data_IF_396273592325
#
_entry.id   IF_396273592325
#
_cell.length_a   1.000
_cell.length_b   1.000
_cell.length_c   1.000
_cell.angle_alpha   90.00
_cell.angle_beta   90.00
_cell.angle_gamma   90.00
#
_symmetry.space_group_name_H-M   'P 1'
#
loop_
_entity.id
_entity.type
_entity.pdbx_description
1 polymer ?
#
# COMPACT_ATOMS: atom_id res chain seq x y z
N UNK A 1 -4.41 -5.05 10.86
CA UNK A 1 -3.60 -5.95 10.59
C UNK A 1 -3.99 -7.55 10.81
N UNK A 2 -4.49 -7.69 11.96
CA UNK A 2 -4.47 -9.01 12.53
C UNK A 2 -5.75 -9.56 11.92
N UNK A 3 -7.15 -8.75 11.26
CA UNK A 3 -8.17 -9.90 10.96
C UNK A 3 -7.47 -10.02 9.49
N UNK A 4 -6.75 -8.41 9.06
CA UNK A 4 -6.45 -8.87 7.43
C UNK A 4 -5.52 -9.61 6.93
N UNK A 5 -4.62 -9.81 7.91
CA UNK A 5 -3.64 -11.03 7.51
C UNK A 5 -4.23 -12.57 8.03
N UNK A 6 -5.36 -12.78 8.75
CA UNK A 6 -6.06 -14.22 8.91
C UNK A 6 -7.08 -14.26 8.00
N UNK A 7 -7.68 -13.01 7.22
CA UNK A 7 -8.27 -13.11 6.27
C UNK A 7 -8.11 -13.84 4.58
N UNK A 8 -6.77 -13.07 4.94
CA UNK A 8 -5.75 -13.34 3.68
C UNK A 8 -4.68 -14.92 3.88
N UNK A 9 -4.90 -15.13 4.94
CA UNK A 9 -4.24 -16.55 5.65
C UNK A 9 -5.44 -18.20 5.42
N UNK A 10 -6.90 -17.38 4.86
CA UNK A 10 -7.72 -17.89 5.00
C UNK A 10 -7.90 -18.36 3.36
N UNK A 11 -7.77 -17.38 2.69
CA UNK A 11 -7.35 -17.76 1.50
C UNK A 11 -6.33 -18.49 0.58
N UNK A 12 -5.68 -18.06 1.60
CA UNK A 12 -4.10 -18.83 1.12
C UNK A 12 -3.87 -20.00 1.28
N UNK A 13 -4.75 -20.63 2.79
CA UNK A 13 -4.66 -22.03 2.75
C UNK A 13 -5.53 -23.11 2.39
N UNK A 14 -6.77 -21.91 1.82
CA UNK A 14 -8.01 -22.81 0.82
C UNK A 14 -7.30 -23.24 -0.56
N UNK A 15 -6.28 -22.82 -0.76
CA UNK A 15 -5.65 -22.51 -1.98
C UNK A 15 -6.34 -21.63 -3.13
N UNK A 16 -7.42 -21.00 -3.21
CA UNK A 16 -8.05 -19.74 -4.23
C UNK A 16 -7.02 -19.08 -4.25
N UNK A 17 -6.33 -18.07 -3.53
CA UNK A 17 -5.13 -17.23 -4.23
C UNK A 17 -4.60 -18.16 -4.84
N UNK A 18 -3.68 -19.13 -4.97
CA UNK A 18 -3.13 -19.37 -6.35
C UNK A 18 -3.44 -19.61 -7.59
N UNK A 19 -5.15 -19.96 -7.25
CA UNK A 19 -5.77 -20.12 -9.14
C UNK A 19 -6.08 -18.75 -9.09
N UNK A 20 -6.14 -17.22 -8.54
CA UNK A 20 -6.92 -16.64 -8.56
C UNK A 20 -5.08 -15.84 -9.12
N UNK A 21 -3.90 -15.72 -8.47
CA UNK A 21 -2.77 -15.54 -9.47
C UNK A 21 -2.88 -16.30 -10.52
N UNK A 22 -2.86 -17.43 -11.31
CA UNK A 22 -3.16 -18.09 -12.32
C UNK A 22 -3.60 -17.22 -13.19
N UNK A 23 -5.17 -17.09 -12.93
CA UNK A 23 -5.78 -15.78 -13.59
C UNK A 23 -5.21 -14.47 -14.19
N UNK A 24 -4.41 -14.14 -12.78
CA UNK A 24 -4.22 -12.44 -13.01
C UNK A 24 -2.78 -12.90 -13.30
N UNK A 25 -2.00 -13.96 -14.10
CA UNK A 25 -0.46 -14.24 -14.59
C UNK A 25 -0.14 -13.34 -15.87
N UNK A 26 -1.64 -13.66 -16.87
CA UNK A 26 -1.79 -13.29 -18.13
C UNK A 26 -1.43 -11.88 -18.14
N UNK A 27 -2.70 -11.10 -17.44
CA UNK A 27 -2.42 -9.23 -17.67
C UNK A 27 -0.76 -9.36 -16.70
N UNK A 28 -1.10 -9.70 -15.67
CA UNK A 28 0.41 -9.38 -14.61
C UNK A 28 1.59 -9.37 -15.65
N UNK A 29 1.61 -10.33 -16.80
CA UNK A 29 2.92 -10.91 -17.55
C UNK A 29 3.13 -9.57 -18.43
N UNK A 30 1.63 -9.03 -18.32
CA UNK A 30 2.51 -7.73 -20.11
C UNK A 30 3.04 -6.59 -19.63
N UNK A 31 2.85 -6.68 -18.18
CA UNK A 31 3.50 -5.54 -17.14
C UNK A 31 5.01 -5.83 -16.85
N UNK A 32 5.67 -7.11 -17.21
CA UNK A 32 6.86 -7.84 -16.76
C UNK A 32 6.68 -8.27 -15.31
N UNK A 33 5.20 -8.59 -14.49
CA UNK A 33 5.06 -8.82 -13.46
C UNK A 33 4.93 -10.51 -13.04
N UNK A 34 4.96 -11.36 -12.74
CA UNK A 34 4.77 -12.74 -12.43
C UNK A 34 3.36 -12.66 -11.83
N UNK A 35 2.85 -14.32 -11.75
CA UNK A 35 1.81 -14.68 -11.63
C UNK A 35 1.77 -14.61 -9.52
N UNK A 36 2.90 -14.81 -9.43
CA UNK A 36 3.58 -15.26 -7.27
C UNK A 36 3.37 -13.34 -7.48
N UNK A 37 3.35 -12.14 -7.93
CA UNK A 37 3.52 -11.07 -7.62
C UNK A 37 2.24 -10.22 -7.22
N UNK A 38 0.91 -11.21 -7.80
CA UNK A 38 -0.33 -11.14 -7.13
C UNK A 38 -0.78 -11.01 -5.59
N UNK A 39 0.23 -11.79 -4.60
CA UNK A 39 -0.27 -12.10 -3.61
C UNK A 39 0.33 -11.20 -2.73
N UNK A 40 1.39 -10.79 -2.80
CA UNK A 40 2.53 -9.24 -2.47
C UNK A 40 1.59 -8.04 -2.71
N UNK A 41 1.03 -7.61 -3.92
CA UNK A 41 -0.01 -6.44 -4.60
C UNK A 41 -1.11 -6.51 -4.02
N UNK A 42 -2.01 -7.42 -3.47
CA UNK A 42 -3.02 -7.79 -2.83
C UNK A 42 -3.15 -7.28 -1.53
N UNK A 43 -2.13 -7.53 -0.78
CA UNK A 43 -1.65 -7.24 0.36
C UNK A 43 -1.44 -6.17 0.96
N UNK A 44 -0.48 -5.21 -0.33
CA UNK A 44 -0.28 -4.08 -0.42
C UNK A 44 -1.44 -3.19 -0.24
N UNK A 45 -2.59 -3.51 -0.87
CA UNK A 45 -3.76 -2.39 -0.52
C UNK A 45 -4.64 -2.68 0.94
N UNK A 46 -4.35 -3.25 1.53
CA UNK A 46 -4.37 -3.60 2.93
C UNK A 46 -3.25 -3.00 3.57
N UNK A 47 -2.14 -2.73 3.17
CA UNK A 47 -0.49 -2.42 4.10
C UNK A 47 0.54 -2.70 3.10
N UNK A 48 1.43 -1.98 2.55
CA UNK A 48 2.55 -1.93 2.52
C UNK A 48 3.75 -2.66 2.85
N UNK A 49 3.78 -2.87 3.92
CA UNK A 49 5.34 -3.11 5.02
C UNK A 49 4.81 -4.91 5.03
N UNK A 50 3.34 -5.69 5.05
CA UNK A 50 3.67 -6.97 5.18
C UNK A 50 3.72 -7.44 2.97
N UNK A 51 3.03 -6.46 2.53
CA UNK A 51 3.23 -6.86 0.92
C UNK A 51 4.90 -7.01 0.65
N UNK A 52 5.48 -5.94 0.94
CA UNK A 52 6.96 -6.02 0.75
C UNK A 52 7.79 -7.28 1.35
N UNK A 53 7.27 -7.81 2.57
CA UNK A 53 7.96 -9.18 3.37
C UNK A 53 7.24 -10.17 2.44
N UNK A 54 5.91 -10.17 2.40
CA UNK A 54 5.60 -10.95 1.47
C UNK A 54 6.18 -11.29 -0.32
N UNK A 55 6.36 -10.11 -0.69
CA UNK A 55 7.27 -9.86 -2.24
C UNK A 55 8.91 -10.67 -2.25
N UNK A 56 9.52 -11.27 -1.36
CA UNK A 56 10.57 -11.77 -0.81
C UNK A 56 10.21 -12.83 -1.07
N UNK A 57 9.01 -13.36 -1.47
CA UNK A 57 9.13 -15.24 -2.05
C UNK A 57 9.39 -15.35 -2.96
N UNK A 58 9.53 -13.69 -3.91
CA UNK A 58 9.27 -13.94 -5.28
C UNK A 58 10.70 -14.52 -5.90
N UNK A 59 10.95 -15.48 -6.74
CA UNK A 59 12.28 -16.38 -7.57
C UNK A 59 12.58 -15.04 -8.18
N UNK A 60 12.21 -14.61 -8.92
CA UNK A 60 13.04 -13.81 -10.14
C UNK A 60 13.36 -12.46 -9.41
N UNK A 61 14.48 -12.00 -9.29
CA UNK A 61 14.87 -10.56 -8.95
C UNK A 61 14.19 -9.32 -9.43
N UNK A 62 14.10 -9.66 -11.00
CA UNK A 62 13.52 -8.27 -11.76
C UNK A 62 11.95 -8.44 -11.39
N UNK A 63 11.08 -8.98 -11.60
CA UNK A 63 9.79 -9.43 -11.33
C UNK A 63 9.77 -8.92 -9.37
N UNK A 64 10.52 -9.27 -8.28
CA UNK A 64 10.39 -8.77 -7.20
C UNK A 64 10.66 -7.36 -7.56
N UNK A 65 11.72 -6.54 -8.00
CA UNK A 65 12.21 -5.31 -7.61
C UNK A 65 10.67 -4.59 -8.48
N UNK A 66 10.01 -5.18 -9.11
CA UNK A 66 9.48 -4.50 -10.62
C UNK A 66 7.82 -4.33 -9.34
N UNK A 67 7.81 -5.48 -8.39
CA UNK A 67 6.52 -5.60 -7.32
C UNK A 67 7.26 -4.66 -6.31
N UNK A 68 8.09 -4.25 -5.69
CA UNK A 68 8.22 -3.44 -4.73
C UNK A 68 8.22 -1.93 -5.17
N UNK A 69 8.36 -1.82 -6.29
CA UNK A 69 8.09 -0.45 -6.94
C UNK A 69 6.73 0.02 -7.36
N UNK A 70 6.04 -0.94 -7.01
CA UNK A 70 4.56 -1.32 -7.52
C UNK A 70 3.79 -0.67 -6.22
N UNK A 71 3.96 -1.72 -5.36
CA UNK A 71 3.20 -1.63 -3.64
C UNK A 71 3.29 -0.29 -3.13
N UNK A 72 4.25 0.69 -3.04
CA UNK A 72 3.99 1.56 -2.36
C UNK A 72 3.43 2.61 -3.22
N UNK A 73 3.05 2.29 -4.65
CA UNK A 73 1.94 3.26 -5.28
C UNK A 73 0.25 3.09 -5.25
N UNK A 74 0.19 1.73 -4.88
CA UNK A 74 -1.07 0.71 -4.55
C UNK A 74 -1.57 2.12 -3.33
N UNK A 75 -2.56 2.52 -3.13
CA UNK A 75 -3.55 2.61 -2.42
C UNK A 75 -3.95 1.88 -1.27
N UNK A 76 -3.40 2.37 -0.47
CA UNK A 76 -3.48 1.51 1.18
C UNK A 76 -4.50 2.06 2.11
N UNK A 77 -5.30 1.24 2.29
CA UNK A 77 -6.20 0.84 3.71
C UNK A 77 -5.82 2.68 4.39
N UNK A 78 -4.41 2.43 5.27
CA UNK A 78 -3.67 3.52 5.89
C UNK A 78 -4.07 4.80 5.24
N UNK A 79 -3.94 5.35 4.06
CA UNK A 79 -4.20 6.71 2.99
C UNK A 79 -5.60 7.17 3.31
N UNK A 80 -6.29 5.96 3.83
CA UNK A 80 -8.10 6.03 3.57
C UNK A 80 -8.53 7.52 4.43
N UNK A 81 -7.79 8.20 5.46
CA UNK A 81 -8.59 8.77 6.49
C UNK A 81 -7.68 10.43 6.27
N UNK A 82 -6.88 10.32 5.22
CA UNK A 82 -6.19 11.57 4.67
C UNK A 82 -6.91 11.45 3.19
N UNK A 83 -7.25 10.64 2.66
CA UNK A 83 -8.22 11.05 0.78
C UNK A 83 -9.81 11.47 1.67
N UNK A 84 -9.96 10.52 2.32
CA UNK A 84 -11.40 11.14 3.19
C UNK A 84 -11.82 12.77 3.80
N UNK A 85 -10.35 13.25 4.35
CA UNK A 85 -10.37 14.41 4.62
C UNK A 85 -10.35 15.26 3.68
N UNK A 86 -9.07 15.37 2.56
CA UNK A 86 -9.17 16.34 1.86
C UNK A 86 -10.47 16.28 0.57
N UNK A 87 -10.91 15.07 0.73
CA UNK A 87 -12.26 15.07 -0.14
C UNK A 87 -13.67 15.59 0.38
N UNK A 88 -13.20 15.36 1.65
CA UNK A 88 -14.50 16.47 2.21
C UNK A 88 -14.09 17.98 2.95
N UNK A 89 -13.30 18.28 2.41
CA UNK A 89 -12.87 19.78 2.62
C UNK A 89 -12.57 20.21 0.49
N UNK A 90 -12.44 19.32 -0.32
CA UNK A 90 -12.05 20.28 -1.43
C UNK A 90 -13.74 19.83 -1.92
N UNK A 91 -14.47 18.44 -2.07
CA UNK A 91 -15.62 18.51 -3.11
C UNK A 91 -16.89 18.44 -1.83
N UNK A 92 -17.85 19.14 -2.37
CA UNK A 92 -19.17 19.56 -1.94
C UNK A 92 -19.91 18.27 -1.63
N UNK A 93 -20.79 18.10 -0.86
CA UNK A 93 -21.72 17.05 -0.62
C UNK A 93 -22.84 16.58 -1.09
N UNK A 94 -22.82 16.88 -2.60
CA UNK A 94 -23.68 17.01 -3.86
C UNK A 94 -23.60 15.41 -3.68
N UNK A 95 -24.66 15.45 -4.30
CA UNK A 95 -25.56 13.88 -4.82
C UNK A 95 -24.99 13.67 -6.42
N UNK A 96 -24.40 12.89 -6.97
CA UNK A 96 -24.36 12.31 -8.34
C UNK A 96 -25.66 11.75 -8.64
N UNK A 97 -25.99 11.46 -9.63
CA UNK A 97 -26.64 10.63 -10.78
C UNK A 97 -27.73 10.05 -9.26
N UNK A 98 -28.51 11.00 -9.05
CA UNK A 98 -29.77 10.62 -8.75
C UNK A 98 -29.95 9.70 -7.50
N UNK A 99 -29.25 10.36 -6.28
CA UNK A 99 -29.14 10.41 -5.03
C UNK A 99 -28.81 9.10 -4.62
N UNK A 100 -27.77 7.82 -5.46
CA UNK A 100 -27.64 7.02 -5.11
C UNK A 100 -25.92 7.26 -4.63
N UNK A 101 -25.51 8.35 -4.93
CA UNK A 101 -23.74 8.05 -5.26
C UNK A 101 -23.49 9.64 -4.68
N UNK A 102 -22.95 10.19 -3.86
CA UNK A 102 -22.35 11.45 -3.49
C UNK A 102 -20.75 11.44 -4.54
N UNK A 103 -21.01 12.81 -4.89
CA UNK A 103 -19.54 13.07 -5.86
C UNK A 103 -17.93 12.35 -5.01
N UNK A 104 -17.98 12.76 -3.46
CA UNK A 104 -17.07 12.47 -2.74
C UNK A 104 -16.59 10.53 -2.95
N UNK A 105 -17.69 9.54 -2.99
CA UNK A 105 -17.66 8.49 -3.31
C UNK A 105 -17.07 8.11 -4.53
N UNK A 106 -17.23 8.66 -5.40
CA UNK A 106 -17.00 8.48 -6.50
C UNK A 106 -15.57 8.84 -6.98
N UNK A 107 -14.81 10.66 -6.75
CA UNK A 107 -13.76 10.49 -6.01
C UNK A 107 -12.79 9.59 -5.74
N UNK A 108 -13.37 8.96 -4.36
CA UNK A 108 -12.28 8.26 -3.73
C UNK A 108 -12.27 7.42 -4.51
N UNK A 109 -12.90 6.50 -5.21
CA UNK A 109 -12.69 5.19 -6.14
C UNK A 109 -12.11 5.59 -7.23
N UNK A 110 -12.01 6.66 -7.81
CA UNK A 110 -11.43 7.16 -9.05
C UNK A 110 -10.01 7.60 -8.85
N UNK A 111 -9.46 7.58 -7.46
CA UNK A 111 -8.11 7.81 -7.44
C UNK A 111 -7.33 6.60 -6.69
N UNK A 112 -8.20 5.72 -6.04
CA UNK A 112 -7.90 4.08 -6.24
C UNK A 112 -7.80 3.33 -7.36
N UNK A 113 -8.25 3.30 -7.77
CA UNK A 113 -8.73 3.28 -9.58
C UNK A 113 -7.08 3.89 -10.29
N UNK A 114 -7.26 4.79 -10.16
CA UNK A 114 -5.77 5.58 -10.35
C UNK A 114 -5.01 5.58 -9.81
N UNK A 115 -4.56 5.25 -8.54
CA UNK A 115 -3.16 4.76 -8.13
C UNK A 115 -2.79 3.38 -8.57
N UNK A 116 -3.96 1.98 -8.66
CA UNK A 116 -3.80 0.76 -8.79
C UNK A 116 -3.09 0.67 -10.65
N UNK A 117 -3.68 1.76 -11.21
CA UNK A 117 -3.20 2.07 -12.69
C UNK A 117 -1.88 2.21 -13.03
N UNK A 118 -1.42 3.57 -11.89
CA UNK A 118 -0.54 4.05 -12.16
C UNK A 118 0.53 2.83 -11.69
N UNK A 119 0.73 2.60 -10.68
CA UNK A 119 1.26 0.97 -9.83
C UNK A 119 1.40 -0.26 -11.18
N UNK A 120 0.73 -0.30 -12.10
CA UNK A 120 0.98 -1.28 -13.14
C UNK A 120 1.95 -0.45 -14.30
N UNK A 121 1.37 0.21 -14.66
CA UNK A 121 1.66 1.42 -15.76
C UNK A 121 3.33 1.42 -15.17
N UNK A 122 3.66 2.00 -13.99
CA UNK A 122 5.16 2.38 -14.29
C UNK A 122 5.92 0.89 -13.77
N UNK A 123 5.17 -0.26 -13.23
CA UNK A 123 6.01 -1.22 -13.03
C UNK A 123 6.24 -1.94 -14.54
N UNK A 124 5.53 -1.44 -15.58
CA UNK A 124 5.01 -1.96 -17.23
C UNK A 124 6.46 -0.98 -17.84
N UNK A 125 6.64 0.05 -17.57
CA UNK A 125 7.41 1.19 -18.43
C UNK A 125 8.50 0.81 -17.53
N UNK A 126 9.09 0.81 -16.53
CA UNK A 126 10.64 0.34 -15.93
C UNK A 126 10.70 -1.30 -16.74
N UNK A 127 9.72 -2.57 -16.48
CA UNK A 127 9.85 -3.20 -17.51
C UNK A 127 10.56 -3.02 -19.00
N UNK A 128 10.07 -1.84 -19.71
CA UNK A 128 9.97 -1.89 -21.36
C UNK A 128 11.76 -0.95 -21.10
N UNK A 129 12.07 -0.51 -20.29
CA UNK A 129 13.34 0.16 -20.08
C UNK A 129 14.49 -0.84 -20.02
N UNK A 130 14.31 -1.64 -18.99
CA UNK A 130 15.23 -2.55 -18.80
C UNK A 130 15.41 -3.70 -19.13
N UNK A 131 16.53 -4.49 -20.39
CA UNK A 131 15.96 -5.48 -20.91
C UNK A 131 16.02 -6.81 -20.48
N UNK A 132 15.22 -7.57 -21.37
CA UNK A 132 14.91 -8.84 -20.05
C UNK A 132 15.88 -9.69 -20.57
N UNK A 133 16.65 -10.12 -19.37
CA UNK A 133 17.30 -11.72 -19.64
C UNK A 133 16.10 -12.45 -19.46
N UNK A 134 16.02 -13.44 -19.92
CA UNK A 134 14.81 -14.62 -20.22
C UNK A 134 13.81 -14.81 -18.94
N UNK A 135 12.50 -14.63 -18.86
CA UNK A 135 11.19 -15.00 -18.11
C UNK A 135 11.67 -16.23 -17.41
N UNK A 136 12.02 -16.45 -16.31
CA UNK A 136 11.93 -17.83 -16.07
C UNK A 136 10.35 -18.56 -16.30
N UNK A 137 9.84 -19.40 -16.71
CA UNK A 137 8.77 -20.15 -16.83
C UNK A 137 7.87 -20.05 -15.75
N UNK A 138 6.48 -19.57 -15.25
CA UNK A 138 5.92 -19.72 -14.33
C UNK A 138 5.45 -21.03 -14.31
N UNK A 139 5.79 -21.89 -13.14
CA UNK A 139 5.54 -22.92 -12.80
C UNK A 139 4.68 -22.94 -11.31
N UNK A 140 3.31 -22.68 -11.18
CA UNK A 140 2.95 -23.24 -9.82
C UNK A 140 2.17 -24.59 -9.86
N UNK A 141 2.71 -25.12 -9.19
CA UNK A 141 1.50 -26.08 -8.19
C UNK A 141 0.17 -25.79 -8.00
N UNK A 142 -0.81 -26.46 -8.30
CA UNK A 142 -2.13 -25.94 -8.16
C UNK A 142 -2.62 -26.68 -6.59
N UNK A 143 -2.69 -25.99 -5.68
CA UNK A 143 -3.06 -26.60 -4.46
C UNK A 143 -4.37 -27.74 -4.79
N UNK A 144 -4.95 -28.85 -3.99
CA UNK A 144 -6.37 -29.07 -4.00
C UNK A 144 -6.69 -28.09 -2.86
N UNK A 145 -8.24 -28.10 -3.01
CA UNK A 145 -9.39 -27.15 -2.48
C UNK A 145 -9.45 -28.00 -1.22
N UNK A 146 -8.50 -27.43 -0.03
CA UNK A 146 -8.97 -27.59 1.46
C UNK A 146 -9.84 -26.98 2.45
N UNK A 147 -10.30 -27.54 3.25
CA UNK A 147 -10.52 -26.62 4.57
C UNK A 147 -9.32 -26.38 5.28
N UNK A 148 -9.17 -24.67 5.50
CA UNK A 148 -8.61 -24.09 5.73
C UNK A 148 -8.85 -24.41 7.43
N UNK A 149 -7.32 -24.76 7.97
CA UNK A 149 -6.84 -25.18 9.27
C UNK A 149 -6.79 -23.64 9.94
N UNK A 150 -7.83 -23.21 11.19
CA UNK A 150 -8.11 -21.92 11.80
C UNK A 150 -6.86 -21.95 12.68
N UNK A 151 -6.36 -22.91 13.66
CA UNK A 151 -5.23 -22.71 14.65
C UNK A 151 -3.88 -21.92 14.25
N UNK A 152 -3.41 -22.58 12.95
CA UNK A 152 -1.94 -22.66 12.39
C UNK A 152 -2.32 -21.14 12.09
N UNK A 153 -3.50 -21.16 11.13
CA UNK A 153 -3.94 -19.56 10.33
C UNK A 153 -3.86 -18.57 11.46
N UNK A 154 -4.49 -18.71 12.62
CA UNK A 154 -4.59 -17.45 13.60
C UNK A 154 -3.42 -17.46 14.50
N UNK A 155 -2.36 -18.77 14.78
CA UNK A 155 -1.09 -18.83 15.38
C UNK A 155 -0.41 -17.60 14.13
N UNK A 156 0.06 -18.47 12.81
CA UNK A 156 0.60 -17.66 11.64
C UNK A 156 0.46 -15.63 11.95
N UNK A 157 -0.68 -15.72 12.05
CA UNK A 157 -1.27 -14.08 12.12
C UNK A 157 -1.17 -13.33 13.30
N UNK A 158 -1.00 -13.79 14.10
CA UNK A 158 -0.78 -13.36 15.66
C UNK A 158 1.23 -13.19 15.64
N UNK A 159 1.63 -13.68 15.05
CA UNK A 159 2.79 -14.10 15.25
C UNK A 159 3.13 -12.56 13.57
N UNK A 160 2.74 -12.43 12.88
CA UNK A 160 2.99 -11.22 12.32
C UNK A 160 2.47 -10.09 12.73
N UNK A 161 1.23 -10.15 13.46
CA UNK A 161 0.81 -8.98 14.35
C UNK A 161 1.94 -8.17 15.35
N UNK A 162 2.10 -9.43 15.93
CA UNK A 162 3.33 -9.09 16.95
C UNK A 162 4.88 -8.58 16.62
N UNK A 163 5.46 -9.13 15.25
CA UNK A 163 6.53 -8.47 15.16
C UNK A 163 6.37 -7.21 14.22
N UNK A 164 4.87 -6.92 13.35
CA UNK A 164 4.67 -5.92 12.98
C UNK A 164 4.77 -4.16 14.74
N UNK A 165 3.94 -4.68 15.42
CA UNK A 165 4.01 -3.93 16.33
C UNK A 165 5.59 -3.56 17.19
N UNK A 166 6.37 -4.85 17.34
CA UNK A 166 7.43 -4.60 18.00
C UNK A 166 8.54 -3.94 16.94
N UNK A 167 8.42 -3.89 15.44
CA UNK A 167 9.03 -3.17 14.55
C UNK A 167 8.91 -2.20 14.03
N UNK A 168 7.77 -2.36 13.60
CA UNK A 168 7.52 -1.09 12.74
C UNK A 168 6.46 -0.08 13.72
N UNK A 169 6.17 -0.76 14.60
CA UNK A 169 5.47 0.47 15.83
C UNK A 169 6.46 0.92 16.75
N UNK A 170 7.66 0.54 16.93
CA UNK A 170 8.96 1.08 17.50
C UNK A 170 9.46 2.23 16.85
N UNK A 171 9.64 1.79 15.86
CA UNK A 171 10.19 3.69 14.98
C UNK A 171 8.66 4.24 14.66
N UNK A 172 7.05 3.95 14.37
CA UNK A 172 6.18 4.95 14.04
C UNK A 172 6.30 6.07 15.63
N UNK A 173 6.09 4.92 16.44
CA UNK A 173 6.32 5.36 17.82
C UNK A 173 7.19 6.28 18.10
N UNK A 174 8.58 5.95 17.76
CA UNK A 174 9.52 6.65 17.49
C UNK A 174 9.88 8.28 17.41
N UNK A 175 9.41 7.56 15.82
CA UNK A 175 9.16 9.01 14.70
C UNK A 175 8.03 10.15 15.45
N UNK A 176 6.80 9.83 15.88
CA UNK A 176 5.89 10.21 16.22
C UNK A 176 6.35 11.43 17.38
N UNK A 177 7.08 10.80 18.42
CA UNK A 177 7.58 11.27 19.34
C UNK A 177 8.48 12.49 19.17
N UNK A 178 9.41 11.94 18.37
CA UNK A 178 10.14 13.22 17.71
C UNK A 178 9.70 14.27 17.21
N UNK A 179 8.32 13.97 16.13
CA UNK A 179 8.07 15.35 15.36
C UNK A 179 6.68 15.97 16.57
N UNK A 180 6.62 14.94 17.69
CA UNK A 180 5.73 15.99 19.00
C UNK A 180 6.77 16.98 20.20
N UNK A 181 7.89 16.12 19.88
CA UNK A 181 8.72 17.50 20.34
C UNK A 181 9.04 18.30 19.93
N UNK A 182 9.46 18.40 18.20
CA UNK A 182 9.88 19.39 17.55
C UNK A 182 8.58 20.13 17.29
N UNK A 183 7.76 20.04 17.46
CA UNK A 183 6.44 20.24 17.58
C UNK A 183 5.92 21.28 18.85
N UNK A 184 6.41 20.82 20.08
CA UNK A 184 5.96 21.18 21.08
C UNK A 184 6.85 22.31 21.60
N UNK A 185 8.07 22.42 21.29
CA UNK A 185 9.10 23.36 21.48
C UNK A 185 10.00 24.18 20.24
N UNK A 186 10.49 25.52 20.69
CA UNK A 186 10.12 26.47 22.04
C UNK A 186 9.01 26.58 22.47
N UNK A 187 7.85 27.17 21.96
CA UNK A 187 6.43 27.67 22.38
C UNK A 187 5.30 27.08 22.75
N UNK A 188 5.78 25.53 23.75
CA UNK A 188 4.44 25.42 24.48
C UNK A 188 3.28 24.64 23.31
N UNK A 189 3.39 24.56 22.22
CA UNK A 189 2.07 24.32 21.03
C UNK A 189 1.18 25.20 20.85
N UNK A 190 1.56 26.69 21.72
CA UNK A 190 0.87 27.61 21.26
C UNK A 190 0.35 28.19 19.64
N UNK A 191 1.57 27.75 18.82
CA UNK A 191 1.55 28.50 17.72
C UNK A 191 2.78 27.62 16.79
N UNK A 192 2.21 27.04 15.92
CA UNK A 192 2.90 26.05 15.09
C UNK A 192 4.16 26.86 14.04
N UNK A 193 4.03 27.10 13.74
CA UNK A 193 4.74 28.87 13.01
C UNK A 193 5.80 28.73 14.05
N UNK A 194 6.11 29.19 14.83
CA UNK A 194 7.40 29.66 15.92
C UNK A 194 7.78 28.30 16.48
N UNK A 195 7.45 26.96 16.38
CA UNK A 195 8.34 25.95 16.58
C UNK A 195 9.29 25.23 15.64
N UNK A 196 9.90 24.48 16.22
CA UNK A 196 11.14 24.10 15.57
C UNK A 196 10.95 23.11 14.16
N UNK A 197 9.23 22.73 14.19
CA UNK A 197 9.05 22.14 12.61
C UNK A 197 8.34 23.15 11.87
N UNK A 198 7.79 24.42 12.29
CA UNK A 198 7.64 25.09 12.03
C UNK A 198 8.59 26.41 11.24
N UNK A 199 9.70 26.20 11.93
CA UNK A 199 11.02 26.98 11.21
C UNK A 199 11.24 26.21 9.73
N UNK A 200 11.52 25.24 10.45
CA UNK A 200 12.17 23.88 9.26
C UNK A 200 11.13 23.69 7.95
N UNK A 201 10.01 24.26 8.37
CA UNK A 201 8.81 23.77 7.02
C UNK A 201 8.85 25.12 5.95
N UNK A 202 8.94 26.52 6.77
CA UNK A 202 8.97 27.73 6.46
C UNK A 202 10.58 27.92 5.30
N UNK A 203 11.86 26.84 5.87
CA UNK A 203 13.27 26.86 5.05
C UNK A 203 12.62 25.76 3.88
N UNK A 204 12.06 25.32 4.12
CA UNK A 204 11.56 24.43 2.80
C UNK A 204 10.57 25.24 1.93
N UNK A 205 10.02 25.74 2.17
CA UNK A 205 8.72 26.45 1.91
C UNK A 205 9.14 27.09 -0.07
N UNK A 206 10.23 27.74 0.36
CA UNK A 206 11.01 28.20 -1.22
C UNK A 206 10.80 27.37 -2.46
N UNK A 207 10.74 26.13 -1.90
CA UNK A 207 11.25 24.48 -3.21
C UNK A 207 9.83 24.38 -3.44
N UNK A 208 8.86 24.38 -2.59
CA UNK A 208 7.44 24.17 -2.91
C UNK A 208 6.06 25.44 -3.19
N UNK A 209 6.90 26.13 -2.68
CA UNK A 209 5.67 27.27 -3.39
C UNK A 209 5.29 27.82 -4.75
N UNK A 210 6.11 27.20 -5.53
CA UNK A 210 5.12 27.26 -7.28
C UNK A 210 4.74 25.98 -7.19
N UNK A 211 4.91 25.14 -6.30
CA UNK A 211 3.53 24.17 -6.33
C UNK A 211 2.21 25.16 -5.45
N UNK A 212 2.24 25.80 -5.27
CA UNK A 212 0.96 25.97 -4.21
C UNK A 212 0.59 25.43 -2.95
N UNK A 213 1.59 25.33 -2.50
CA UNK A 213 1.80 24.61 -0.87
C UNK A 213 2.37 25.56 -0.43
N UNK A 214 1.29 26.16 0.69
CA UNK A 214 1.93 26.54 1.60
C UNK A 214 1.90 25.48 3.07
N UNK A 215 2.74 25.79 3.69
CA UNK A 215 3.19 25.08 4.91
C UNK A 215 2.23 24.91 6.07
#
# INVERSE_FOLDING_TARGET
IFVLTFVIGLLEDSGYLARAALICHKPLRFFGLSGKSFIPMLSGVACAIPAIYAARSIESPRARFLTYLAIPLMPCSARLPVYTLLIAIFIPRETALGGLIGWQGMTLFAIYVFGMVAGLVIAGLVNRLSPSEGQMPFMMELPAYRIPALVPIARKSLQRAKHFVTKAGAVILGVTVVIWILGYFPNQGVDLGESWLGMMGQWIEPVFQPLGLDW
#
